data_IF_406170457542
#
_entry.id   IF_406170457542
#
_cell.length_a   1.000
_cell.length_b   1.000
_cell.length_c   1.000
_cell.angle_alpha   90.00
_cell.angle_beta   90.00
_cell.angle_gamma   90.00
#
_symmetry.space_group_name_H-M   'P 1'
#
loop_
_entity.id
_entity.type
_entity.pdbx_description
1 polymer ?
#
# COMPACT_ATOMS: atom_id res chain seq x y z
N UNK A 1 -103.66 36.02 -76.04
CA UNK A 1 -104.85 35.46 -76.14
C UNK A 1 -104.77 34.15 -75.90
N UNK A 2 -105.97 33.99 -74.87
CA UNK A 2 -106.93 33.20 -74.16
C UNK A 2 -107.59 32.30 -74.71
N UNK A 3 -106.37 31.14 -75.08
CA UNK A 3 -107.28 29.57 -75.30
C UNK A 3 -107.86 28.66 -74.43
N UNK A 4 -109.35 28.72 -74.53
CA UNK A 4 -110.24 27.81 -73.79
C UNK A 4 -109.91 26.21 -73.93
N UNK A 5 -109.72 26.27 -72.74
CA UNK A 5 -108.80 24.19 -73.15
C UNK A 5 -109.82 23.51 -73.55
N UNK A 6 -109.65 23.06 -75.24
CA UNK A 6 -110.48 22.14 -75.95
C UNK A 6 -110.40 20.53 -74.78
N UNK A 7 -111.54 20.56 -74.30
CA UNK A 7 -111.84 19.90 -73.04
C UNK A 7 -111.93 18.07 -73.86
N UNK A 8 -110.71 17.22 -73.77
CA UNK A 8 -110.17 16.21 -74.38
C UNK A 8 -111.46 15.36 -74.21
N UNK A 9 -112.87 14.84 -74.69
CA UNK A 9 -113.63 14.41 -74.63
C UNK A 9 -113.04 12.67 -74.85
N UNK A 10 -113.61 11.58 -74.33
CA UNK A 10 -113.51 10.15 -74.84
C UNK A 10 -114.70 9.14 -74.70
N UNK A 11 -115.24 8.74 -75.46
CA UNK A 11 -116.53 7.85 -75.77
C UNK A 11 -116.63 6.99 -74.00
N UNK A 12 -117.62 6.86 -73.34
CA UNK A 12 -117.90 6.10 -72.37
C UNK A 12 -117.97 4.74 -72.87
N UNK A 13 -116.55 3.66 -72.15
CA UNK A 13 -116.68 2.22 -72.49
C UNK A 13 -118.06 1.53 -72.43
N UNK A 14 -119.22 2.00 -71.69
CA UNK A 14 -120.49 1.27 -71.63
C UNK A 14 -121.75 1.93 -72.53
N UNK A 15 -121.31 2.88 -72.20
CA UNK A 15 -122.83 3.53 -73.03
C UNK A 15 -122.53 4.56 -74.38
N UNK A 16 -120.99 4.88 -74.59
CA UNK A 16 -120.78 5.96 -75.49
C UNK A 16 -120.72 7.32 -75.69
N UNK A 17 -121.33 7.74 -74.45
CA UNK A 17 -122.09 8.91 -74.31
C UNK A 17 -120.37 10.03 -73.86
N UNK A 18 -119.95 10.84 -74.44
CA UNK A 18 -118.96 11.60 -73.91
C UNK A 18 -118.51 11.83 -72.76
N UNK A 19 -117.23 11.42 -72.55
CA UNK A 19 -116.37 11.56 -71.00
C UNK A 19 -115.81 12.46 -71.17
N UNK A 20 -115.77 13.69 -70.12
CA UNK A 20 -114.58 14.93 -70.21
C UNK A 20 -113.40 14.24 -69.49
N UNK A 21 -112.08 14.07 -70.07
CA UNK A 21 -111.00 13.83 -69.29
C UNK A 21 -110.43 14.86 -67.99
N UNK A 22 -109.64 14.69 -67.86
CA UNK A 22 -108.77 15.07 -66.74
C UNK A 22 -107.45 16.13 -67.40
N UNK A 23 -107.09 16.62 -67.51
CA UNK A 23 -106.14 17.20 -67.98
C UNK A 23 -104.53 17.21 -66.90
N UNK A 24 -103.72 16.15 -66.77
CA UNK A 24 -102.70 15.82 -65.79
C UNK A 24 -102.24 14.47 -66.11
N UNK A 25 -101.30 14.15 -65.16
CA UNK A 25 -100.60 12.62 -64.73
C UNK A 25 -101.40 12.23 -64.27
N UNK A 26 -102.75 11.46 -64.64
CA UNK A 26 -103.24 9.97 -64.29
C UNK A 26 -104.47 9.40 -64.73
N UNK A 27 -105.05 8.01 -64.83
CA UNK A 27 -105.92 7.23 -65.62
C UNK A 27 -106.52 7.73 -65.99
N UNK A 28 -107.31 7.93 -67.49
CA UNK A 28 -107.93 8.50 -68.16
C UNK A 28 -109.41 7.60 -67.55
N UNK A 29 -110.24 8.45 -67.78
CA UNK A 29 -111.91 7.98 -67.04
C UNK A 29 -112.17 7.41 -68.19
N UNK A 30 -112.39 6.10 -67.98
CA UNK A 30 -113.08 5.30 -68.88
C UNK A 30 -114.85 5.12 -69.02
N UNK A 31 -115.72 5.59 -68.05
CA UNK A 31 -116.80 5.30 -67.70
C UNK A 31 -117.76 6.82 -67.66
N UNK A 32 -118.87 6.86 -67.48
CA UNK A 32 -119.22 8.34 -67.44
C UNK A 32 -119.92 8.35 -65.65
N UNK A 33 -119.43 9.21 -65.52
CA UNK A 33 -119.48 9.96 -63.80
C UNK A 33 -121.48 10.82 -63.54
N UNK A 34 -121.75 11.09 -64.53
CA UNK A 34 -123.29 11.66 -64.20
C UNK A 34 -124.20 11.13 -63.39
N UNK A 35 -123.82 9.91 -63.49
CA UNK A 35 -125.33 8.55 -63.00
C UNK A 35 -124.91 7.96 -62.05
N UNK A 36 -124.40 8.53 -61.13
CA UNK A 36 -124.01 7.57 -59.84
C UNK A 36 -122.71 6.58 -59.77
N UNK A 37 -122.16 6.63 -61.18
CA UNK A 37 -121.41 5.47 -61.50
C UNK A 37 -122.29 4.41 -61.84
N UNK A 38 -123.46 4.58 -62.48
CA UNK A 38 -124.73 3.11 -62.75
C UNK A 38 -123.58 2.49 -64.12
N UNK A 39 -122.94 3.06 -65.07
CA UNK A 39 -122.44 2.90 -66.46
C UNK A 39 -120.88 1.92 -65.39
N UNK A 40 -120.45 2.12 -64.79
CA UNK A 40 -119.25 1.43 -64.29
C UNK A 40 -119.66 0.05 -63.07
N UNK A 41 -120.78 -0.12 -63.16
CA UNK A 41 -121.58 -0.71 -61.91
C UNK A 41 -122.24 -1.63 -62.92
N UNK A 42 -123.01 -1.32 -64.20
CA UNK A 42 -123.48 -1.70 -65.41
C UNK A 42 -122.36 -2.89 -65.70
N UNK A 43 -121.56 -2.13 -66.23
CA UNK A 43 -119.73 -3.03 -67.29
C UNK A 43 -119.53 -3.65 -66.33
N UNK A 44 -119.18 -3.66 -64.92
CA UNK A 44 -118.79 -5.04 -63.65
C UNK A 44 -120.04 -6.01 -63.78
N UNK A 45 -121.28 -5.46 -63.82
CA UNK A 45 -122.41 -6.84 -63.59
C UNK A 45 -122.87 -7.60 -65.16
N UNK A 46 -122.21 -6.99 -66.13
CA UNK A 46 -122.18 -7.40 -67.56
C UNK A 46 -121.18 -8.70 -67.49
N UNK A 47 -119.62 -8.56 -67.22
CA UNK A 47 -118.55 -8.64 -66.91
C UNK A 47 -118.62 -9.97 -65.96
N UNK A 48 -119.57 -9.56 -64.98
CA UNK A 48 -119.67 -10.99 -63.96
C UNK A 48 -120.96 -11.72 -64.52
N UNK A 49 -121.59 -11.29 -65.10
CA UNK A 49 -123.01 -12.45 -65.21
C UNK A 49 -122.04 -12.88 -67.20
N UNK A 50 -121.12 -12.61 -67.76
CA UNK A 50 -120.62 -12.77 -68.77
C UNK A 50 -119.46 -13.86 -68.16
N UNK A 51 -118.83 -13.68 -66.97
CA UNK A 51 -117.73 -14.32 -66.38
C UNK A 51 -118.27 -16.00 -65.70
N UNK A 52 -119.40 -16.24 -65.20
CA UNK A 52 -120.05 -16.62 -64.53
C UNK A 52 -121.17 -17.59 -65.45
N UNK A 53 -121.00 -17.03 -66.64
CA UNK A 53 -121.87 -17.90 -67.68
C UNK A 53 -121.17 -19.24 -67.93
N UNK A 54 -122.48 -20.32 -67.66
CA UNK A 54 -122.14 -21.84 -68.03
C UNK A 54 -122.30 -22.53 -69.63
N UNK A 55 -121.07 -22.60 -69.88
CA UNK A 55 -120.94 -22.95 -71.31
C UNK A 55 -119.29 -22.08 -71.54
N UNK A 56 -119.54 -22.30 -73.31
CA UNK A 56 -118.57 -21.39 -73.93
C UNK A 56 -118.34 -20.03 -73.95
N UNK A 57 -119.85 -19.38 -73.61
CA UNK A 57 -119.47 -17.95 -73.90
C UNK A 57 -118.90 -17.78 -72.61
N UNK A 58 -118.65 -18.38 -71.54
CA UNK A 58 -117.87 -17.92 -70.35
C UNK A 58 -117.03 -18.24 -70.37
N UNK A 59 -116.28 -19.70 -70.85
CA UNK A 59 -115.00 -19.52 -71.07
C UNK A 59 -113.80 -18.37 -72.02
N UNK A 60 -114.67 -18.11 -72.93
CA UNK A 60 -114.53 -17.04 -73.84
C UNK A 60 -114.19 -15.59 -73.01
N UNK A 61 -115.07 -15.51 -71.99
CA UNK A 61 -114.94 -14.26 -71.47
C UNK A 61 -113.28 -13.92 -70.21
N UNK A 62 -113.55 -15.55 -69.41
CA UNK A 62 -112.40 -15.58 -69.42
C UNK A 62 -111.09 -15.62 -69.67
N UNK A 63 -110.90 -16.11 -70.52
CA UNK A 63 -110.17 -16.22 -72.08
C UNK A 63 -109.19 -14.88 -72.31
N UNK A 64 -110.52 -13.73 -72.43
CA UNK A 64 -110.27 -12.74 -73.08
C UNK A 64 -109.98 -11.46 -71.91
N UNK A 65 -110.44 -12.17 -70.62
CA UNK A 65 -109.62 -11.51 -69.16
C UNK A 65 -108.22 -11.68 -69.32
N UNK A 66 -107.84 -12.85 -69.15
CA UNK A 66 -106.33 -13.07 -69.50
C UNK A 66 -105.70 -12.60 -70.45
N UNK A 67 -106.54 -12.72 -71.57
CA UNK A 67 -105.88 -12.07 -72.84
C UNK A 67 -105.30 -10.30 -72.16
N UNK A 68 -106.33 -9.55 -71.77
CA UNK A 68 -106.56 -8.30 -71.20
C UNK A 68 -105.08 -7.82 -70.33
N UNK A 69 -104.90 -9.16 -69.01
CA UNK A 69 -104.16 -9.04 -68.17
C UNK A 69 -102.39 -9.08 -68.80
N UNK A 70 -102.34 -10.19 -69.90
CA UNK A 70 -101.28 -10.76 -70.95
C UNK A 70 -100.97 -9.15 -71.49
N UNK A 71 -101.51 -8.28 -71.85
CA UNK A 71 -101.36 -6.73 -72.83
C UNK A 71 -101.79 -6.17 -71.40
N UNK A 72 -101.73 -6.17 -69.90
CA UNK A 72 -101.12 -4.95 -69.35
C UNK A 72 -99.56 -5.62 -68.80
N UNK A 73 -99.60 -6.87 -68.46
CA UNK A 73 -98.11 -7.27 -68.43
C UNK A 73 -96.78 -6.75 -69.28
N UNK A 74 -97.35 -6.93 -70.96
CA UNK A 74 -96.74 -6.61 -71.98
C UNK A 74 -96.65 -4.86 -71.94
N UNK A 75 -97.26 -4.28 -71.56
CA UNK A 75 -97.46 -3.12 -71.72
C UNK A 75 -96.54 -2.33 -70.32
N UNK A 76 -97.06 -3.00 -69.21
CA UNK A 76 -95.71 -2.48 -68.49
C UNK A 76 -94.13 -3.13 -68.29
N UNK A 77 -94.34 -4.11 -68.93
CA UNK A 77 -93.35 -4.71 -69.24
C UNK A 77 -92.22 -3.78 -70.38
N UNK A 78 -92.94 -3.51 -71.61
CA UNK A 78 -92.60 -2.47 -72.55
C UNK A 78 -91.91 -1.45 -71.98
N UNK A 79 -92.68 -0.67 -71.32
CA UNK A 79 -92.49 0.42 -70.32
C UNK A 79 -91.10 0.70 -69.96
N UNK A 80 -90.99 -0.65 -69.01
CA UNK A 80 -90.29 -0.81 -68.00
C UNK A 80 -88.67 -1.33 -68.93
N UNK A 81 -88.89 -2.20 -70.02
CA UNK A 81 -87.99 -2.38 -70.84
C UNK A 81 -87.51 -1.06 -71.58
N UNK A 82 -88.67 -0.24 -72.17
CA UNK A 82 -88.31 1.48 -72.74
C UNK A 82 -87.82 2.08 -72.11
N UNK A 83 -87.45 2.05 -70.67
CA UNK A 83 -87.58 3.05 -69.64
C UNK A 83 -85.66 2.22 -69.39
N UNK A 84 -85.57 1.34 -69.35
CA UNK A 84 -84.36 1.08 -69.31
C UNK A 84 -83.20 0.93 -70.83
N UNK A 85 -83.60 0.51 -71.70
CA UNK A 85 -83.20 0.48 -73.04
C UNK A 85 -83.63 1.32 -73.97
N UNK A 86 -84.29 2.65 -73.46
CA UNK A 86 -83.88 3.65 -74.26
C UNK A 86 -82.63 4.56 -74.12
N UNK A 87 -82.08 5.43 -75.00
CA UNK A 87 -80.80 6.00 -75.04
C UNK A 87 -80.68 7.08 -73.67
N UNK A 88 -81.59 6.99 -73.39
CA UNK A 88 -82.02 7.90 -71.96
C UNK A 88 -81.74 6.85 -70.91
N UNK A 89 -82.36 5.88 -70.81
CA UNK A 89 -82.03 4.91 -70.08
C UNK A 89 -80.43 4.25 -69.47
N UNK A 90 -79.88 4.04 -70.63
CA UNK A 90 -78.82 3.45 -70.90
C UNK A 90 -77.71 4.82 -70.39
N UNK A 91 -77.89 5.95 -70.59
CA UNK A 91 -76.97 7.10 -70.50
C UNK A 91 -77.41 7.21 -69.11
N UNK A 92 -78.24 7.17 -68.23
CA UNK A 92 -78.88 7.15 -66.88
C UNK A 92 -77.45 6.20 -66.02
N UNK A 93 -77.70 4.76 -66.41
CA UNK A 93 -77.19 3.64 -66.04
C UNK A 93 -75.49 3.90 -66.21
N UNK A 94 -74.94 4.15 -67.49
CA UNK A 94 -73.59 4.66 -67.36
C UNK A 94 -73.09 5.96 -66.85
N UNK A 95 -74.12 7.09 -66.65
CA UNK A 95 -73.61 8.10 -65.35
C UNK A 95 -73.63 7.77 -64.07
N UNK A 96 -74.51 6.86 -63.99
CA UNK A 96 -74.78 6.07 -62.28
C UNK A 96 -73.59 5.27 -62.02
N UNK A 97 -72.94 3.97 -63.22
CA UNK A 97 -71.89 3.79 -63.12
C UNK A 97 -70.83 4.61 -62.67
N UNK A 98 -70.44 5.63 -63.66
CA UNK A 98 -69.36 6.21 -63.98
C UNK A 98 -69.71 7.00 -62.63
N UNK A 99 -70.59 7.76 -62.05
CA UNK A 99 -70.12 8.15 -60.64
C UNK A 99 -69.99 7.09 -59.51
N UNK A 100 -69.68 6.02 -59.48
CA UNK A 100 -69.89 4.90 -58.71
C UNK A 100 -68.47 4.50 -59.02
N UNK A 101 -68.09 4.46 -60.27
CA UNK A 101 -66.36 4.43 -60.43
C UNK A 101 -65.67 5.57 -59.82
N UNK A 102 -66.54 6.82 -60.00
CA UNK A 102 -65.50 8.20 -59.86
C UNK A 102 -65.46 7.95 -58.22
N UNK A 103 -66.29 7.67 -57.74
CA UNK A 103 -66.37 7.30 -56.16
C UNK A 103 -65.50 6.58 -55.50
N UNK A 104 -65.28 5.17 -56.70
CA UNK A 104 -64.15 4.27 -56.10
C UNK A 104 -62.49 4.81 -55.98
N UNK A 105 -62.35 5.17 -57.33
CA UNK A 105 -61.23 5.87 -57.50
C UNK A 105 -61.06 7.11 -56.85
N UNK A 106 -61.71 7.49 -55.78
CA UNK A 106 -61.33 8.85 -55.09
C UNK A 106 -61.07 8.24 -53.51
N UNK A 107 -61.72 7.64 -53.16
CA UNK A 107 -62.18 6.54 -52.09
C UNK A 107 -60.14 5.66 -52.55
N UNK A 108 -59.98 5.07 -53.50
CA UNK A 108 -58.82 4.43 -53.25
C UNK A 108 -57.27 5.24 -53.60
N UNK A 109 -57.55 6.62 -53.86
CA UNK A 109 -56.84 7.50 -54.12
C UNK A 109 -56.56 8.00 -52.47
N UNK A 110 -57.81 8.35 -51.83
CA UNK A 110 -57.66 9.06 -49.99
C UNK A 110 -57.02 7.79 -49.36
N UNK A 111 -57.22 6.63 -49.47
CA UNK A 111 -56.57 5.74 -48.79
C UNK A 111 -55.25 5.00 -49.06
N UNK A 112 -54.64 5.51 -50.53
CA UNK A 112 -53.10 5.36 -50.49
C UNK A 112 -52.67 6.70 -50.02
N UNK A 113 -53.21 7.76 -49.89
CA UNK A 113 -52.81 9.05 -49.70
C UNK A 113 -52.51 8.69 -48.04
N UNK A 114 -53.45 8.28 -47.91
CA UNK A 114 -53.31 7.82 -46.07
C UNK A 114 -52.49 7.08 -45.99
N UNK A 115 -52.01 6.00 -46.18
CA UNK A 115 -51.03 4.65 -46.38
C UNK A 115 -49.59 5.69 -46.82
N UNK A 116 -49.46 6.13 -47.84
CA UNK A 116 -48.32 7.62 -47.92
C UNK A 116 -48.01 8.02 -46.58
N UNK A 117 -48.83 8.56 -46.12
CA UNK A 117 -48.78 9.62 -45.05
C UNK A 117 -48.17 8.59 -43.87
N UNK A 118 -49.21 7.44 -43.35
CA UNK A 118 -48.65 6.56 -42.01
C UNK A 118 -47.16 6.14 -42.68
N UNK A 119 -46.77 5.95 -43.78
CA UNK A 119 -45.71 5.15 -43.80
C UNK A 119 -44.29 6.83 -43.95
N UNK A 120 -44.68 7.47 -44.17
CA UNK A 120 -43.71 8.78 -43.74
C UNK A 120 -44.17 8.97 -42.40
N UNK A 121 -44.61 8.96 -41.73
CA UNK A 121 -44.76 9.09 -39.69
C UNK A 121 -44.31 7.90 -39.06
N UNK A 122 -44.55 6.78 -39.92
CA UNK A 122 -43.50 5.77 -39.43
C UNK A 122 -41.83 5.77 -39.67
N UNK A 123 -41.79 6.47 -41.00
CA UNK A 123 -40.37 6.64 -41.10
C UNK A 123 -39.65 7.40 -40.05
N UNK A 124 -40.43 8.81 -39.85
CA UNK A 124 -39.96 9.88 -39.02
C UNK A 124 -40.11 9.49 -37.50
N UNK A 125 -41.00 8.87 -37.18
CA UNK A 125 -41.08 8.12 -35.50
C UNK A 125 -39.74 7.25 -35.82
N UNK A 126 -39.20 6.22 -36.63
CA UNK A 126 -38.10 5.25 -36.12
C UNK A 126 -37.03 6.24 -36.79
N UNK A 127 -36.51 7.10 -37.06
CA UNK A 127 -35.80 8.01 -36.82
C UNK A 127 -35.24 8.72 -36.05
N UNK A 128 -36.51 9.21 -35.66
CA UNK A 128 -36.33 10.23 -34.26
C UNK A 128 -35.94 8.75 -33.02
N UNK A 129 -36.45 7.79 -32.57
CA UNK A 129 -35.89 6.77 -31.87
C UNK A 129 -34.12 6.23 -32.53
N UNK A 130 -34.11 5.99 -33.49
CA UNK A 130 -32.66 5.63 -33.93
C UNK A 130 -31.88 7.17 -32.94
N UNK A 131 -32.17 8.38 -33.63
CA UNK A 131 -31.49 9.65 -33.22
C UNK A 131 -31.32 9.46 -31.71
N UNK A 132 -32.31 9.31 -30.98
CA UNK A 132 -32.46 8.88 -29.53
C UNK A 132 -31.21 7.87 -28.77
N UNK A 133 -31.62 6.64 -29.66
CA UNK A 133 -31.23 5.50 -29.07
C UNK A 133 -29.42 5.78 -29.76
N UNK A 134 -28.80 6.95 -30.55
CA UNK A 134 -27.50 7.15 -30.08
C UNK A 134 -26.97 8.15 -29.68
N UNK A 135 -27.92 8.97 -29.09
CA UNK A 135 -28.27 10.05 -27.81
C UNK A 135 -27.91 9.26 -26.96
N UNK A 136 -28.02 8.04 -26.72
CA UNK A 136 -28.26 7.18 -24.97
C UNK A 136 -26.98 6.84 -25.07
N UNK A 137 -26.70 6.17 -25.72
CA UNK A 137 -25.43 5.62 -26.22
C UNK A 137 -24.30 6.49 -26.05
N UNK A 138 -24.48 7.20 -26.54
CA UNK A 138 -23.36 8.55 -26.30
C UNK A 138 -23.28 8.92 -25.29
N UNK A 139 -24.30 9.20 -24.49
CA UNK A 139 -24.22 9.73 -22.82
C UNK A 139 -23.68 8.78 -22.05
N UNK A 140 -24.22 7.52 -22.24
CA UNK A 140 -23.73 6.12 -21.28
C UNK A 140 -22.34 6.14 -21.83
N UNK A 141 -21.61 6.30 -23.43
CA UNK A 141 -19.96 6.00 -23.05
C UNK A 141 -19.53 7.58 -22.65
N UNK A 142 -20.25 9.26 -22.54
CA UNK A 142 -19.58 9.93 -22.14
C UNK A 142 -19.60 9.68 -19.95
N UNK A 143 -20.91 9.45 -19.94
CA UNK A 143 -20.57 9.20 -18.20
C UNK A 143 -19.76 7.64 -17.93
N UNK A 144 -19.73 6.69 -18.44
CA UNK A 144 -18.31 5.37 -18.74
C UNK A 144 -16.90 6.40 -18.43
N UNK A 145 -16.34 7.58 -19.41
CA UNK A 145 -15.41 7.89 -19.20
C UNK A 145 -14.91 8.88 -17.89
N UNK A 146 -16.09 9.38 -17.79
CA UNK A 146 -16.33 10.64 -16.68
C UNK A 146 -16.22 9.52 -15.43
N UNK A 147 -16.75 8.51 -15.50
CA UNK A 147 -16.55 7.12 -14.37
C UNK A 147 -14.76 6.57 -14.28
N UNK A 148 -14.32 6.74 -15.17
CA UNK A 148 -12.84 5.99 -15.60
C UNK A 148 -11.93 7.32 -14.90
N UNK A 149 -12.63 8.56 -15.62
CA UNK A 149 -11.50 9.60 -15.30
C UNK A 149 -11.48 9.66 -13.69
N UNK A 150 -12.32 9.51 -12.93
CA UNK A 150 -13.01 9.63 -11.71
C UNK A 150 -12.14 8.92 -10.84
N UNK A 151 -12.15 7.85 -11.48
CA UNK A 151 -11.60 6.87 -10.68
C UNK A 151 -9.74 6.71 -10.73
N UNK A 152 -9.03 6.97 -12.22
CA UNK A 152 -8.18 7.17 -12.07
C UNK A 152 -7.36 8.79 -11.77
N UNK A 153 -8.25 9.41 -10.84
CA UNK A 153 -8.34 10.94 -10.02
C UNK A 153 -8.06 10.29 -8.76
N UNK A 154 -9.16 9.16 -8.65
CA UNK A 154 -9.30 8.95 -6.90
C UNK A 154 -7.55 8.06 -6.74
N UNK A 155 -7.68 7.28 -7.66
CA UNK A 155 -6.40 5.91 -7.34
C UNK A 155 -4.70 7.24 -7.26
N UNK A 156 -5.14 7.69 -8.06
CA UNK A 156 -3.60 8.78 -8.26
C UNK A 156 -3.30 9.83 -7.09
N UNK A 157 -4.69 10.12 -6.49
CA UNK A 157 -5.03 10.80 -5.08
C UNK A 157 -4.32 9.86 -3.66
N UNK A 158 -5.31 8.73 -3.82
CA UNK A 158 -4.78 7.36 -2.81
C UNK A 158 -3.74 7.42 -2.69
N UNK A 159 -2.50 7.21 -3.58
CA UNK A 159 -0.75 6.88 -4.35
C UNK A 159 -0.29 8.45 -3.31
N UNK A 160 -0.82 9.45 -4.15
CA UNK A 160 -0.31 10.51 -3.07
C UNK A 160 -0.41 10.57 -1.82
N UNK A 161 -1.63 10.48 -1.04
CA UNK A 161 -1.26 10.31 0.52
C UNK A 161 -0.85 9.29 1.10
N UNK A 162 -0.55 7.77 0.35
CA UNK A 162 0.54 6.89 1.03
C UNK A 162 1.60 7.68 0.75
N UNK A 163 2.02 7.89 -0.36
CA UNK A 163 3.37 8.53 -0.57
C UNK A 163 3.68 9.84 0.47
N UNK A 164 2.77 10.57 0.60
CA UNK A 164 3.09 11.41 1.90
C UNK A 164 3.04 10.76 2.98
N UNK A 165 2.41 9.88 3.50
CA UNK A 165 2.23 9.27 5.22
C UNK A 165 4.01 8.47 5.21
N UNK A 166 4.07 7.68 4.29
CA UNK A 166 5.20 6.72 3.92
C UNK A 166 6.16 8.28 4.24
N UNK A 167 6.62 9.00 3.47
CA UNK A 167 7.42 10.47 3.82
C UNK A 167 7.28 10.97 5.19
N UNK A 168 6.52 11.09 5.89
CA UNK A 168 6.14 11.53 6.94
C UNK A 168 6.64 10.47 7.99
N UNK A 169 6.67 9.61 7.74
CA UNK A 169 7.33 8.62 8.56
C UNK A 169 8.71 8.15 8.51
N UNK A 170 8.88 8.14 7.25
CA UNK A 170 10.70 8.65 7.76
C UNK A 170 10.96 9.65 7.86
N UNK A 171 10.19 10.59 7.94
CA UNK A 171 11.50 12.03 8.53
C UNK A 171 11.04 11.66 9.84
N UNK A 172 10.26 11.15 10.77
CA UNK A 172 9.78 11.22 11.92
C UNK A 172 11.04 10.19 12.79
N UNK A 173 10.99 9.04 11.33
CA UNK A 173 12.40 8.13 11.79
C UNK A 173 13.57 8.75 11.92
N UNK A 174 13.70 9.05 11.03
CA UNK A 174 15.25 10.35 11.10
C UNK A 174 15.52 11.52 12.24
N UNK A 175 14.24 12.01 12.22
CA UNK A 175 14.35 12.83 13.60
C UNK A 175 14.39 12.36 15.22
N UNK A 176 14.25 11.05 15.31
CA UNK A 176 14.08 9.87 16.31
C UNK A 176 15.52 9.37 16.23
N UNK A 177 16.12 9.37 15.32
CA UNK A 177 17.71 8.99 15.43
C UNK A 177 18.19 9.98 15.76
N UNK A 178 18.20 11.31 14.91
CA UNK A 178 18.47 12.50 15.42
C UNK A 178 18.77 12.58 16.49
N UNK A 179 17.53 13.05 17.51
CA UNK A 179 17.40 12.72 18.75
C UNK A 179 17.80 11.91 19.36
N UNK A 180 18.20 10.29 19.42
CA UNK A 180 19.08 9.11 19.87
C UNK A 180 20.54 9.85 19.77
N UNK A 181 20.88 10.41 18.76
CA UNK A 181 22.52 10.77 18.68
C UNK A 181 22.65 12.20 19.61
N UNK A 182 21.46 12.62 19.55
CA UNK A 182 22.37 14.06 19.98
C UNK A 182 21.81 13.59 21.54
N UNK A 183 21.09 12.34 22.83
CA UNK A 183 21.02 12.41 23.52
C UNK A 183 22.71 11.23 23.98
N UNK A 184 22.54 10.78 23.00
CA UNK A 184 23.98 9.87 23.58
C UNK A 184 25.48 10.37 23.59
N UNK A 185 25.38 11.63 22.52
CA UNK A 185 26.73 12.74 22.38
C UNK A 185 26.73 13.21 23.83
N UNK A 186 25.97 13.71 24.26
CA UNK A 186 25.44 14.20 25.72
C UNK A 186 26.01 13.15 26.52
N UNK A 187 25.26 12.58 26.60
CA UNK A 187 25.80 11.06 27.27
C UNK A 187 26.99 11.08 28.09
N UNK A 188 28.00 10.98 26.05
CA UNK A 188 29.37 10.79 26.14
C UNK A 188 30.10 11.66 26.90
N UNK A 189 29.99 13.15 26.42
CA UNK A 189 30.06 14.60 27.01
C UNK A 189 30.29 14.09 28.97
N UNK A 190 28.93 13.84 28.83
CA UNK A 190 28.93 13.63 30.47
C UNK A 190 30.04 12.85 31.70
N UNK A 191 30.01 12.06 30.36
CA UNK A 191 30.90 10.73 30.81
C UNK A 191 32.44 10.77 30.90
N UNK A 192 32.77 11.94 29.91
CA UNK A 192 34.03 12.47 29.30
C UNK A 192 34.68 13.28 30.95
N UNK A 193 33.57 14.20 30.83
CA UNK A 193 33.52 15.26 31.69
C UNK A 193 33.64 14.74 33.53
N UNK A 194 33.21 13.60 33.75
CA UNK A 194 33.07 12.91 34.71
C UNK A 194 34.64 12.59 34.90
N UNK A 195 35.22 11.64 33.97
CA UNK A 195 36.03 11.16 33.99
C UNK A 195 37.40 12.24 34.15
N UNK A 196 36.98 13.00 33.42
CA UNK A 196 38.45 14.27 33.47
C UNK A 196 38.44 14.99 34.79
N UNK A 197 36.87 15.08 35.53
CA UNK A 197 37.28 15.08 36.82
C UNK A 197 37.99 14.29 37.50
N UNK A 198 37.69 13.20 37.78
CA UNK A 198 38.24 12.07 38.46
C UNK A 198 39.50 11.96 38.05
N UNK A 199 39.95 12.45 36.99
CA UNK A 199 41.72 12.60 37.08
C UNK A 199 42.60 13.76 36.84
N UNK A 200 41.87 14.59 37.43
CA UNK A 200 42.42 16.10 37.68
C UNK A 200 42.30 15.74 39.14
N UNK A 201 41.17 15.22 40.24
CA UNK A 201 41.47 14.80 41.57
C UNK A 201 42.68 14.04 42.17
N UNK A 202 42.81 12.93 41.02
CA UNK A 202 44.16 11.80 41.23
C UNK A 202 44.95 12.63 40.66
N UNK A 203 45.55 13.53 40.14
CA UNK A 203 46.60 14.11 39.67
C UNK A 203 46.85 14.80 40.93
N UNK A 204 45.84 15.87 41.19
CA UNK A 204 46.32 16.45 42.75
C UNK A 204 46.45 15.85 43.72
N UNK A 205 46.06 14.53 43.46
CA UNK A 205 46.21 13.72 45.04
C UNK A 205 47.68 13.46 45.18
N UNK A 206 48.42 12.85 43.66
CA UNK A 206 49.24 12.67 43.45
C UNK A 206 50.09 13.75 43.44
N UNK A 207 49.93 15.35 43.37
CA UNK A 207 50.59 16.11 43.45
C UNK A 207 51.14 16.50 44.72
N UNK A 208 49.81 16.26 45.80
CA UNK A 208 50.46 16.53 46.42
C UNK A 208 50.75 15.14 47.53
N UNK A 209 50.91 13.98 47.51
CA UNK A 209 51.79 13.17 48.00
C UNK A 209 53.76 13.91 47.41
N UNK A 210 53.34 13.41 46.18
CA UNK A 210 54.91 14.23 45.60
C UNK A 210 55.61 14.94 46.37
N UNK A 211 54.52 16.17 47.05
CA UNK A 211 54.81 17.17 47.57
C UNK A 211 55.65 17.11 49.22
N UNK A 212 54.67 16.08 49.87
CA UNK A 212 54.35 15.69 50.91
C UNK A 212 56.02 14.54 50.71
N UNK A 213 56.47 13.40 50.18
CA UNK A 213 57.36 13.02 50.20
C UNK A 213 58.48 13.89 49.71
N UNK A 214 58.68 15.12 49.03
CA UNK A 214 59.45 15.91 49.00
C UNK A 214 59.61 16.93 50.25
N UNK A 215 59.02 17.16 51.28
CA UNK A 215 58.55 18.09 52.62
C UNK A 215 59.69 16.44 53.44
N UNK A 216 59.17 15.17 53.47
CA UNK A 216 59.63 14.49 54.27
C UNK A 216 61.30 14.19 53.66
N UNK A 217 61.18 13.98 52.81
CA UNK A 217 62.89 13.43 52.22
C UNK A 217 63.95 15.37 52.87
N UNK A 218 63.44 16.27 52.39
CA UNK A 218 64.27 17.73 52.93
C UNK A 218 64.67 17.57 54.07
N UNK A 219 63.22 16.87 55.54
CA UNK A 219 63.10 17.05 56.64
C UNK A 219 64.41 15.91 56.96
N UNK A 220 64.22 14.64 56.23
CA UNK A 220 65.19 13.57 56.86
C UNK A 220 66.52 14.03 56.12
N UNK A 221 66.82 14.99 55.24
CA UNK A 221 68.08 15.65 54.81
C UNK A 221 69.10 16.88 55.77
N UNK A 222 67.58 17.53 56.57
CA UNK A 222 67.82 18.24 57.19
C UNK A 222 68.33 17.91 58.68
N UNK A 223 67.88 16.43 59.29
CA UNK A 223 68.17 15.86 60.46
C UNK A 223 69.34 15.16 60.25
N UNK A 224 69.47 14.23 58.55
CA UNK A 224 71.14 13.96 58.67
C UNK A 224 72.03 14.40 58.64
N UNK A 225 71.83 16.08 58.23
CA UNK A 225 73.18 16.93 58.43
C UNK A 225 73.11 17.66 59.88
N UNK A 226 71.68 18.16 60.42
CA UNK A 226 71.79 18.00 62.13
C UNK A 226 72.58 16.89 62.97
N UNK A 227 72.47 15.49 62.62
CA UNK A 227 73.41 14.59 63.04
C UNK A 227 74.64 14.46 62.72
N UNK A 228 75.32 14.84 61.19
CA UNK A 228 76.58 15.12 60.99
C UNK A 228 77.34 16.32 61.47
N UNK A 229 76.39 17.61 62.11
CA UNK A 229 76.71 18.45 62.62
C UNK A 229 76.93 17.98 64.16
N UNK A 230 76.43 17.61 64.89
CA UNK A 230 76.40 16.99 66.03
C UNK A 230 77.52 15.91 65.97
N UNK A 231 77.62 14.60 65.76
CA UNK A 231 78.46 13.88 64.71
C UNK A 231 80.01 14.73 65.40
N UNK A 232 79.90 15.56 64.39
CA UNK A 232 81.58 16.30 64.01
C UNK A 232 81.75 17.25 65.70
N UNK A 233 80.66 18.13 66.18
CA UNK A 233 80.99 18.49 67.28
C UNK A 233 81.34 17.18 68.14
N UNK A 234 80.96 16.26 68.55
CA UNK A 234 81.38 15.49 69.40
C UNK A 234 82.47 14.53 68.94
N UNK A 235 83.04 14.40 67.76
CA UNK A 235 84.17 14.85 67.22
C UNK A 235 85.26 15.66 68.07
N UNK A 236 85.15 16.71 67.32
CA UNK A 236 85.83 17.86 67.66
C UNK A 236 85.70 18.05 69.41
N UNK A 237 84.64 17.86 70.52
CA UNK A 237 85.23 17.70 71.63
C UNK A 237 85.78 16.85 72.13
N UNK A 238 85.35 15.28 71.58
CA UNK A 238 86.41 13.97 71.43
C UNK A 238 87.75 14.17 71.53
N UNK A 239 88.11 15.53 70.38
CA UNK A 239 89.87 15.83 70.09
C UNK A 239 90.30 16.76 71.03
N UNK A 240 89.79 18.02 71.23
CA UNK A 240 89.77 18.41 72.13
C UNK A 240 90.07 17.98 73.33
N UNK A 241 89.20 17.03 74.12
CA UNK A 241 88.87 16.61 75.31
C UNK A 241 90.63 15.35 75.08
N UNK A 242 90.82 14.92 74.13
CA UNK A 242 92.23 13.81 73.90
C UNK A 242 93.51 15.09 73.63
N UNK A 243 92.97 16.18 73.38
CA UNK A 243 94.36 16.98 73.77
C UNK A 243 94.29 17.64 74.90
N UNK A 244 93.45 17.82 75.43
CA UNK A 244 93.52 17.96 76.82
C UNK A 244 94.14 16.76 77.60
N UNK A 245 93.72 15.57 77.37
CA UNK A 245 94.24 14.73 77.70
C UNK A 245 95.78 14.67 78.00
N UNK A 246 96.06 14.80 76.00
CA UNK A 246 97.53 14.65 76.13
C UNK A 246 98.59 15.76 76.82
N UNK A 247 97.29 17.03 76.96
CA UNK A 247 98.14 18.27 78.06
C UNK A 247 98.26 17.91 78.96
N UNK A 248 97.51 16.97 79.88
CA UNK A 248 97.22 16.80 80.91
C UNK A 248 98.43 15.57 81.23
N UNK A 249 98.61 14.62 80.21
CA UNK A 249 99.73 13.81 80.30
C UNK A 249 101.25 13.97 79.79
N UNK A 250 101.17 15.22 79.35
CA UNK A 250 102.33 16.05 78.59
C UNK A 250 102.57 16.60 80.20
N UNK A 251 101.68 17.42 80.78
CA UNK A 251 101.74 17.77 82.03
C UNK A 251 101.91 17.20 83.24
N UNK A 252 101.58 16.41 83.11
CA UNK A 252 102.53 14.77 83.85
C UNK A 252 103.46 14.43 83.52
N UNK A 253 104.06 14.10 82.24
CA UNK A 253 104.90 13.95 81.93
C UNK A 253 106.26 15.22 81.79
N UNK A 254 105.80 16.70 81.96
CA UNK A 254 106.49 17.49 82.46
C UNK A 254 106.35 17.24 84.28
N UNK A 255 105.66 17.07 84.75
CA UNK A 255 105.60 16.87 86.35
C UNK A 255 105.92 16.07 86.60
N UNK A 256 106.50 14.50 85.98
CA UNK A 256 107.43 13.24 86.04
C UNK A 256 108.60 13.60 85.33
N UNK A 257 108.96 14.50 84.68
CA UNK A 257 110.67 14.91 84.38
C UNK A 257 110.65 15.80 85.44
N UNK A 258 110.26 16.57 86.04
CA UNK A 258 109.91 17.08 87.45
C UNK A 258 110.37 16.15 88.76
N UNK A 259 109.49 15.26 88.72
CA UNK A 259 109.58 14.37 89.66
C UNK A 259 110.75 13.12 89.47
N UNK A 260 111.28 12.97 88.45
CA UNK A 260 112.65 12.38 88.09
C UNK A 260 113.64 12.74 88.35
N UNK A 261 113.68 14.34 88.40
CA UNK A 261 114.74 15.12 89.12
C UNK A 261 114.66 15.34 90.69
N UNK A 262 113.51 15.42 90.90
CA UNK A 262 112.85 14.73 92.04
C UNK A 262 112.78 13.85 93.06
N UNK A 263 113.05 12.57 92.29
CA UNK A 263 113.14 10.84 92.06
C UNK A 263 114.98 10.78 92.19
N UNK A 264 115.25 11.43 91.32
CA UNK A 264 117.00 11.77 92.28
C UNK A 264 117.25 12.12 93.01
N UNK A 265 116.56 13.44 93.70
CA UNK A 265 116.62 13.59 95.04
C UNK A 265 115.85 12.84 95.94
N UNK A 266 114.97 12.37 95.76
CA UNK A 266 113.99 11.89 96.76
C UNK A 266 114.50 9.92 96.54
N UNK A 267 115.51 9.31 95.32
CA UNK A 267 116.11 8.24 95.65
C UNK A 267 117.12 7.68 96.57
N UNK A 268 117.36 9.29 97.25
CA UNK A 268 118.11 9.57 98.60
C UNK A 268 117.48 9.67 99.60
N UNK A 269 115.96 9.52 99.44
CA UNK A 269 114.85 9.44 100.82
C UNK A 269 114.08 8.34 100.86
N UNK A 270 113.63 7.99 99.37
CA UNK A 270 112.93 6.44 99.95
C UNK A 270 113.11 5.32 99.68
N UNK A 271 114.39 4.94 100.16
CA UNK A 271 114.80 4.01 101.10
C UNK A 271 114.67 3.83 102.43
N UNK A 272 113.26 5.10 102.86
CA UNK A 272 113.25 5.15 104.00
C UNK A 272 111.63 4.70 104.15
N UNK A 273 110.84 4.55 103.06
CA UNK A 273 109.64 4.80 103.02
C UNK A 273 108.98 3.46 102.00
N UNK A 274 109.76 2.26 102.37
CA UNK A 274 109.48 0.68 102.34
C UNK A 274 108.06 0.22 103.02
N UNK A 275 108.01 1.40 104.35
CA UNK A 275 106.60 1.66 105.23
C UNK A 275 105.42 1.60 104.68
N UNK A 276 104.99 1.98 103.32
CA UNK A 276 103.70 2.43 102.54
C UNK A 276 103.15 1.39 101.99
N UNK A 277 103.51 -0.29 102.68
CA UNK A 277 102.75 -1.09 101.30
C UNK A 277 100.90 -0.93 101.85
N UNK A 278 100.55 0.29 102.94
CA UNK A 278 99.19 -0.59 102.82
C UNK A 278 98.35 0.08 101.96
N UNK A 279 98.78 1.07 101.43
CA UNK A 279 97.61 1.15 100.17
C UNK A 279 97.16 0.16 98.95
N UNK A 280 97.34 -0.75 99.31
CA UNK A 280 96.88 -1.89 98.19
C UNK A 280 95.75 -2.25 98.02
N UNK A 281 94.76 -1.55 98.63
CA UNK A 281 92.89 -1.93 99.38
C UNK A 281 92.15 -1.21 98.13
N UNK A 282 92.14 0.23 97.43
CA UNK A 282 91.17 0.61 97.05
C UNK A 282 90.86 0.61 95.67
N UNK A 283 91.75 0.18 94.72
CA UNK A 283 91.95 0.02 93.35
C UNK A 283 91.34 -1.58 92.92
N UNK A 284 90.37 -2.04 93.58
CA UNK A 284 90.28 -3.24 93.11
C UNK A 284 88.47 -3.35 92.82
N UNK A 285 87.75 -2.29 93.26
CA UNK A 285 85.97 -2.10 93.48
C UNK A 285 86.00 -1.62 92.29
N UNK A 286 86.81 -0.58 91.88
CA UNK A 286 86.26 0.42 90.42
C UNK A 286 86.18 -0.16 89.39
N UNK A 287 87.22 -1.66 89.04
CA UNK A 287 86.94 -2.57 87.80
C UNK A 287 85.73 -2.76 87.47
N UNK A 288 85.27 -4.15 88.61
CA UNK A 288 84.17 -4.57 88.15
C UNK A 288 82.83 -3.86 88.30
N UNK A 289 82.95 -2.69 88.31
CA UNK A 289 81.63 -2.00 87.46
C UNK A 289 81.08 -1.89 86.25
N UNK A 290 82.63 -1.50 85.39
CA UNK A 290 82.69 -1.30 84.22
C UNK A 290 82.61 -2.67 82.96
N UNK A 291 82.83 -3.55 83.77
CA UNK A 291 82.51 -4.77 83.07
C UNK A 291 80.89 -5.51 83.07
N UNK A 292 80.40 -5.35 83.95
CA UNK A 292 79.12 -5.12 83.96
C UNK A 292 77.84 -4.53 82.84
N UNK A 293 78.11 -3.36 82.46
CA UNK A 293 77.85 -2.47 81.60
C UNK A 293 78.15 -2.64 80.02
N UNK A 294 79.34 -3.32 80.14
CA UNK A 294 79.26 -4.31 78.72
C UNK A 294 78.30 -5.08 78.04
N UNK A 295 78.17 -6.04 78.72
CA UNK A 295 77.43 -7.52 78.95
C UNK A 295 76.04 -7.09 79.07
N UNK A 296 75.38 -5.93 79.02
CA UNK A 296 74.04 -5.31 78.94
C UNK A 296 74.10 -5.37 77.68
N UNK A 297 74.97 -4.33 77.32
CA UNK A 297 75.27 -3.31 75.67
C UNK A 297 75.15 -4.04 74.40
N UNK A 298 75.75 -5.41 74.61
CA UNK A 298 75.88 -6.90 73.70
C UNK A 298 75.13 -7.38 73.68
N UNK A 299 74.08 -7.81 74.81
CA UNK A 299 72.81 -8.09 74.85
C UNK A 299 72.08 -7.70 74.29
N UNK A 300 71.69 -6.41 74.14
CA UNK A 300 70.82 -5.86 73.51
C UNK A 300 70.79 -5.40 71.71
N UNK A 301 72.35 -5.43 71.58
CA UNK A 301 72.25 -5.22 70.39
C UNK A 301 72.22 -6.22 69.21
N UNK A 302 72.36 -8.20 69.94
CA UNK A 302 72.11 -8.98 69.61
C UNK A 302 70.47 -9.04 69.70
N UNK A 303 69.87 -8.38 70.14
CA UNK A 303 67.72 -8.50 70.16
C UNK A 303 67.67 -7.70 69.09
N UNK A 304 68.28 -6.47 69.08
CA UNK A 304 67.68 -5.79 67.88
C UNK A 304 68.38 -5.86 66.62
N UNK A 305 69.13 -7.07 66.42
CA UNK A 305 69.90 -7.93 65.12
C UNK A 305 68.83 -9.19 64.85
N UNK A 306 68.42 -9.92 65.97
CA UNK A 306 67.86 -10.89 65.78
C UNK A 306 66.59 -10.70 65.59
N UNK A 307 65.54 -9.50 65.66
CA UNK A 307 64.29 -8.50 65.37
C UNK A 307 64.48 -8.02 63.74
N UNK A 308 65.58 -7.25 63.96
CA UNK A 308 65.62 -6.74 62.46
C UNK A 308 65.97 -8.21 61.06
N UNK A 309 66.94 -9.05 61.38
CA UNK A 309 66.69 -10.13 60.63
C UNK A 309 65.81 -10.91 60.66
N UNK A 310 64.83 -11.05 61.73
CA UNK A 310 63.39 -11.43 61.41
C UNK A 310 62.40 -10.81 60.56
N UNK A 311 62.27 -9.07 60.71
CA UNK A 311 61.77 -8.70 60.31
C UNK A 311 62.10 -8.72 58.13
N UNK A 312 63.47 -9.30 58.11
CA UNK A 312 63.88 -9.12 56.82
C UNK A 312 63.20 -10.37 56.39
N UNK A 313 63.53 -11.19 57.22
CA UNK A 313 62.43 -12.46 56.41
C UNK A 313 61.04 -12.53 56.56
N UNK A 314 60.16 -12.03 57.24
CA UNK A 314 58.92 -11.71 57.20
C UNK A 314 58.95 -10.96 55.91
N UNK A 315 59.63 -10.17 55.45
CA UNK A 315 59.05 -9.38 54.65
C UNK A 315 59.19 -9.93 53.29
N UNK A 316 60.51 -10.43 53.36
CA UNK A 316 61.12 -11.71 51.94
C UNK A 316 60.10 -12.62 51.75
N UNK A 317 59.41 -13.45 52.90
CA UNK A 317 58.57 -14.02 52.44
C UNK A 317 57.15 -13.61 52.35
N UNK A 318 56.63 -12.57 52.36
CA UNK A 318 55.74 -11.50 52.07
C UNK A 318 55.73 -11.12 50.76
N UNK A 319 56.96 -10.51 50.58
CA UNK A 319 57.49 -10.54 48.90
C UNK A 319 57.40 -11.72 48.17
N UNK A 320 57.60 -12.90 48.75
CA UNK A 320 57.76 -14.23 47.74
C UNK A 320 56.53 -14.65 47.32
N UNK A 321 55.63 -14.35 48.43
CA UNK A 321 53.99 -14.70 48.47
C UNK A 321 52.89 -13.61 47.49
N UNK A 322 53.41 -12.91 47.76
CA UNK A 322 52.67 -11.59 46.81
C UNK A 322 53.57 -11.81 45.29
N UNK A 323 54.87 -12.04 45.06
CA UNK A 323 55.29 -12.51 43.58
C UNK A 323 54.46 -13.60 43.24
N UNK A 324 54.39 -14.69 43.58
CA UNK A 324 53.62 -15.81 43.33
C UNK A 324 52.17 -15.98 43.42
N UNK A 325 51.71 -14.85 44.10
CA UNK A 325 50.15 -14.26 43.68
C UNK A 325 49.93 -13.57 42.49
N UNK A 326 51.00 -12.50 41.88
CA UNK A 326 51.17 -12.28 40.67
C UNK A 326 51.20 -13.31 39.43
N UNK A 327 52.16 -14.35 39.71
CA UNK A 327 52.55 -15.21 39.03
C UNK A 327 51.07 -16.06 38.53
N UNK A 328 50.45 -16.55 39.69
CA UNK A 328 49.26 -17.12 39.72
C UNK A 328 48.56 -16.65 38.47
N UNK A 329 47.81 -15.06 39.20
CA UNK A 329 47.14 -14.24 38.45
C UNK A 329 47.68 -14.01 37.02
N UNK A 330 48.63 -13.61 36.58
CA UNK A 330 49.09 -14.00 35.72
C UNK A 330 49.18 -14.97 34.64
N UNK A 331 49.76 -16.18 35.70
CA UNK A 331 49.19 -17.42 34.35
C UNK A 331 47.59 -18.02 34.32
N UNK A 332 46.81 -17.36 35.07
CA UNK A 332 45.37 -16.97 35.21
C UNK A 332 45.23 -16.19 33.60
N UNK A 333 45.68 -14.81 33.47
CA UNK A 333 45.31 -14.14 32.56
C UNK A 333 45.90 -14.53 30.84
N UNK A 334 46.69 -15.73 31.38
CA UNK A 334 47.30 -16.01 29.74
C UNK A 334 46.53 -17.33 29.41
N UNK A 335 45.96 -17.80 30.55
CA UNK A 335 44.80 -19.45 30.35
C UNK A 335 44.03 -18.61 29.58
N UNK A 336 43.30 -17.09 30.23
CA UNK A 336 42.06 -16.78 29.43
C UNK A 336 42.37 -16.10 28.50
N UNK A 337 43.46 -15.61 27.96
CA UNK A 337 43.83 -15.32 26.47
C UNK A 337 44.02 -16.29 25.61
N UNK A 338 44.98 -17.22 25.67
CA UNK A 338 44.48 -18.48 24.80
C UNK A 338 43.25 -18.77 24.41
N UNK A 339 42.47 -19.03 25.78
CA UNK A 339 40.91 -19.53 25.64
C UNK A 339 40.33 -18.78 24.39
N UNK A 340 40.21 -17.26 24.97
CA UNK A 340 39.35 -16.28 23.99
C UNK A 340 40.33 -16.72 22.30
N UNK A 341 41.35 -16.51 22.54
CA UNK A 341 42.11 -16.76 21.17
C UNK A 341 41.57 -17.78 20.28
N UNK A 342 41.46 -19.06 21.11
CA UNK A 342 41.04 -19.91 20.36
C UNK A 342 39.02 -19.94 20.09
N UNK A 343 38.52 -19.43 20.89
CA UNK A 343 37.02 -18.71 20.33
C UNK A 343 37.26 -17.88 19.05
N UNK A 344 37.68 -17.21 19.33
CA UNK A 344 38.16 -16.50 18.12
C UNK A 344 38.53 -16.96 16.57
N UNK A 345 39.19 -17.82 16.82
CA UNK A 345 39.72 -18.79 15.58
C UNK A 345 38.84 -19.61 15.04
N UNK A 346 37.44 -20.11 16.22
CA UNK A 346 36.88 -21.05 16.40
C UNK A 346 35.61 -20.24 14.94
N UNK A 347 35.35 -19.04 15.81
CA UNK A 347 34.53 -18.37 15.08
C UNK A 347 34.93 -17.56 13.54
N UNK A 348 36.02 -17.90 13.17
CA UNK A 348 36.67 -17.51 12.29
C UNK A 348 36.74 -18.73 11.02
N UNK A 349 36.75 -19.94 11.33
CA UNK A 349 36.74 -20.93 10.77
C UNK A 349 35.22 -21.45 10.28
N UNK A 350 34.19 -20.99 11.14
CA UNK A 350 32.89 -21.27 11.28
C UNK A 350 32.04 -19.76 9.72
N UNK A 351 32.96 -18.58 9.90
CA UNK A 351 33.14 -17.59 8.92
C UNK A 351 33.23 -18.09 7.69
N UNK A 352 34.00 -18.55 7.52
CA UNK A 352 34.88 -19.26 6.31
C UNK A 352 34.12 -20.43 6.08
N UNK A 353 33.36 -21.18 6.49
CA UNK A 353 32.95 -21.95 6.22
C UNK A 353 31.21 -21.59 5.73
N UNK A 354 30.48 -20.49 6.36
CA UNK A 354 29.72 -19.79 5.86
C UNK A 354 29.79 -19.05 4.75
N UNK A 355 30.94 -18.73 3.98
CA UNK A 355 31.30 -17.78 3.21
C UNK A 355 31.69 -18.97 2.04
N UNK A 356 32.12 -20.23 2.50
CA UNK A 356 31.94 -21.43 1.39
C UNK A 356 30.17 -21.72 0.98
N UNK A 357 29.80 -22.07 1.71
CA UNK A 357 28.20 -22.28 1.76
C UNK A 357 27.45 -21.11 1.07
N UNK A 358 27.62 -20.23 1.07
CA UNK A 358 27.40 -18.85 -0.02
C UNK A 358 27.50 -18.72 -1.16
N UNK A 359 29.00 -18.82 -1.43
CA UNK A 359 29.31 -19.43 -2.78
C UNK A 359 29.23 -20.19 -3.73
N UNK A 360 28.82 -21.32 -2.81
CA UNK A 360 28.53 -22.71 -3.23
C UNK A 360 27.02 -22.80 -3.52
N UNK A 361 26.12 -21.68 -3.04
CA UNK A 361 24.95 -21.79 -3.24
C UNK A 361 24.61 -20.29 -4.42
N UNK A 362 25.57 -19.72 -4.38
CA UNK A 362 25.12 -18.54 -5.42
C UNK A 362 25.68 -19.65 -7.22
N UNK A 363 26.43 -20.10 -6.97
CA UNK A 363 26.82 -21.36 -7.83
C UNK A 363 25.64 -22.15 -8.49
N UNK A 364 24.97 -22.60 -7.56
CA UNK A 364 24.03 -23.18 -7.76
C UNK A 364 22.61 -22.95 -8.27
N UNK A 365 22.52 -21.56 -7.41
CA UNK A 365 21.77 -20.93 -8.33
C UNK A 365 21.95 -20.00 -9.62
N UNK A 366 23.30 -19.74 -10.09
CA UNK A 366 23.66 -19.49 -11.44
C UNK A 366 23.19 -20.88 -12.03
N UNK A 367 23.99 -21.97 -11.76
CA UNK A 367 23.36 -22.91 -12.83
C UNK A 367 22.11 -23.58 -12.89
N UNK A 368 20.93 -23.18 -12.01
CA UNK A 368 19.57 -23.29 -12.12
C UNK A 368 19.20 -22.44 -13.48
N UNK A 369 19.58 -20.70 -12.54
CA UNK A 369 19.16 -20.36 -14.15
C UNK A 369 19.99 -20.36 -15.12
N UNK A 370 20.69 -20.85 -15.37
CA UNK A 370 21.22 -21.41 -17.24
C UNK A 370 20.48 -22.88 -17.49
N UNK A 371 19.99 -23.41 -16.64
CA UNK A 371 18.89 -24.20 -16.92
C UNK A 371 17.68 -24.05 -17.33
N UNK A 372 17.20 -23.14 -16.93
CA UNK A 372 15.87 -22.41 -16.85
C UNK A 372 15.74 -21.87 -18.65
N UNK A 373 16.97 -20.87 -18.95
CA UNK A 373 17.24 -20.55 -19.56
C UNK A 373 17.68 -21.13 -21.41
N UNK A 374 17.60 -22.52 -20.59
CA UNK A 374 18.06 -23.42 -21.87
C UNK A 374 16.97 -23.40 -22.39
N UNK A 375 15.89 -24.40 -21.03
CA UNK A 375 14.38 -24.56 -21.48
C UNK A 375 13.65 -23.61 -21.80
N UNK A 376 13.62 -22.69 -21.40
CA UNK A 376 13.01 -21.40 -22.15
C UNK A 376 13.20 -21.33 -23.99
N UNK A 377 14.69 -21.12 -24.36
CA UNK A 377 15.00 -21.65 -25.35
C UNK A 377 14.58 -22.69 -26.31
N UNK A 378 14.34 -23.76 -25.62
CA UNK A 378 14.04 -25.09 -26.49
C UNK A 378 11.68 -24.73 -26.45
N UNK A 379 11.56 -24.49 -25.47
CA UNK A 379 10.17 -24.06 -25.00
C UNK A 379 10.30 -23.21 -26.35
N UNK A 380 10.56 -22.37 -26.41
CA UNK A 380 10.14 -21.63 -27.86
C UNK A 380 10.75 -21.48 -28.87
N UNK A 381 11.53 -22.78 -29.15
CA UNK A 381 12.02 -23.13 -30.58
C UNK A 381 10.82 -24.85 -30.34
N UNK A 382 10.29 -25.18 -29.73
CA UNK A 382 9.06 -26.26 -29.74
C UNK A 382 7.78 -25.03 -30.59
N UNK A 383 7.81 -24.19 -29.52
CA UNK A 383 6.38 -22.92 -30.25
C UNK A 383 7.02 -22.61 -31.75
N UNK A 384 7.86 -21.93 -32.14
CA UNK A 384 7.96 -21.58 -33.08
C UNK A 384 8.45 -22.88 -34.69
N UNK A 385 8.45 -24.20 -34.07
CA UNK A 385 8.40 -25.30 -34.71
C UNK A 385 6.48 -25.55 -35.01
N UNK A 386 5.73 -25.10 -33.69
CA UNK A 386 4.40 -25.80 -34.02
C UNK A 386 4.24 -24.30 -34.38
N UNK A 387 4.28 -23.28 -34.64
CA UNK A 387 3.68 -22.31 -35.42
C UNK A 387 4.16 -22.53 -37.17
N UNK A 388 5.37 -23.11 -37.44
CA UNK A 388 6.15 -23.43 -38.67
C UNK A 388 5.11 -24.87 -39.18
N UNK A 389 4.49 -25.70 -38.18
CA UNK A 389 3.78 -27.09 -38.73
C UNK A 389 2.47 -26.52 -39.08
N UNK A 390 1.81 -25.38 -38.10
CA UNK A 390 0.54 -24.74 -38.08
C UNK A 390 0.55 -24.16 -40.15
N UNK A 391 1.04 -23.59 -40.27
CA UNK A 391 1.33 -22.84 -41.40
C UNK A 391 1.46 -23.45 -42.44
N UNK A 392 2.73 -24.57 -42.61
CA UNK A 392 2.72 -25.95 -43.69
C UNK A 392 0.98 -26.75 -43.71
N UNK A 393 0.36 -27.00 -42.41
CA UNK A 393 -1.31 -27.69 -42.70
C UNK A 393 -1.85 -26.30 -42.92
N UNK A 394 -1.64 -25.43 -42.74
CA UNK A 394 -2.60 -24.31 -43.61
C UNK A 394 -1.92 -23.88 -45.27
N UNK A 395 -0.48 -23.77 -45.43
CA UNK A 395 -0.19 -24.16 -46.86
C UNK A 395 -0.62 -25.39 -47.62
N UNK A 396 -0.96 -26.77 -47.07
CA UNK A 396 -1.55 -28.06 -47.34
C UNK A 396 -2.98 -27.35 -47.26
N UNK A 397 -3.43 -27.08 -46.85
CA UNK A 397 -4.77 -26.88 -47.34
C UNK A 397 -5.44 -26.09 -47.74
N UNK A 398 -4.67 -25.04 -48.06
CA UNK A 398 -4.65 -24.10 -49.22
C UNK A 398 -3.98 -24.56 -50.76
N UNK A 399 -3.40 -25.57 -50.88
CA UNK A 399 -2.93 -26.15 -52.17
C UNK A 399 -4.16 -27.38 -52.32
N UNK A 400 -4.73 -27.62 -51.38
CA UNK A 400 -5.60 -28.75 -51.44
C UNK A 400 -6.63 -28.20 -51.82
N UNK A 401 -7.06 -26.62 -51.45
CA UNK A 401 -8.52 -25.86 -51.86
C UNK A 401 -8.39 -25.74 -53.27
N UNK A 402 -7.00 -24.89 -53.52
CA UNK A 402 -6.61 -24.79 -55.38
C UNK A 402 -6.42 -26.43 -55.63
N UNK A 403 -6.38 -27.18 -55.46
CA UNK A 403 -6.46 -28.62 -56.07
C UNK A 403 -8.28 -28.80 -56.86
N UNK A 404 -8.88 -28.59 -55.40
CA UNK A 404 -10.51 -28.98 -55.71
C UNK A 404 -11.30 -28.00 -56.81
N UNK A 405 -10.57 -26.71 -57.23
CA UNK A 405 -11.12 -26.00 -57.89
C UNK A 405 -10.64 -25.98 -59.39
N UNK A 406 -10.01 -27.36 -59.65
CA UNK A 406 -9.57 -27.51 -61.25
C UNK A 406 -10.36 -28.72 -61.88
N UNK A 407 -11.47 -29.29 -61.22
CA UNK A 407 -12.24 -30.15 -61.87
C UNK A 407 -13.81 -30.15 -61.35
N UNK A 408 -13.88 -29.00 -61.39
CA UNK A 408 -15.57 -28.44 -61.93
C UNK A 408 -15.68 -27.76 -63.11
#
# INVERSE_FOLDING_TARGET
MDAEPATDTRPCAHCGRDVPQRVGAGRPFRYCRDNDGACQRAARNSRMRHRNSPGLPGQVARTWEAVDRLDQIVETLTEALHAELSPAGVERQLAELRAETSAQVAAAHAERDEARREAEDATAAAARDRQQARAAYAERDAAGDRAERAEATASAAAERVAAAEDARDAARAEAGAAQALRVQAERDRDAARHELRTVRTERDAERRRAAELTAERDAARADAERATRSATEALDRAEQSRAEADRARAGVQAAQGRAVEAERAARAAAERADAQAATARQALVERDRADAARAEAGAALERVRAEASAAVEAARAEAAASVERARADVAAAVEQATARTAERDAVAAELADARRAASAAEARAADLAARTAVIEADRDAAQRRAGQLADQVSDLATALARLGTRTG
#
